data_IF_259971758927
#
_entry.id   IF_259971758927
#
_cell.length_a   1.000
_cell.length_b   1.000
_cell.length_c   1.000
_cell.angle_alpha   90.00
_cell.angle_beta   90.00
_cell.angle_gamma   90.00
#
_symmetry.space_group_name_H-M   'P 1'
#
loop_
_entity.id
_entity.type
_entity.pdbx_description
1 polymer ?
#
# COMPACT_ATOMS: atom_id res chain seq x y z
N UNK A 1 -21.36 -29.84 17.56
CA UNK A 1 -20.20 -30.02 16.49
C UNK A 1 -20.08 -28.66 15.57
N UNK A 2 -18.34 -28.56 14.74
CA UNK A 2 -18.03 -27.39 14.10
C UNK A 2 -19.05 -28.46 12.66
N UNK A 3 -19.52 -27.29 12.15
CA UNK A 3 -20.32 -27.43 10.44
C UNK A 3 -19.13 -27.26 9.66
N UNK A 4 -18.98 -28.01 8.49
CA UNK A 4 -17.84 -27.68 7.61
C UNK A 4 -18.26 -27.59 6.45
N UNK A 5 -18.01 -26.55 5.42
CA UNK A 5 -17.81 -26.16 4.15
C UNK A 5 -16.78 -26.32 3.50
N UNK A 6 -16.93 -27.19 2.76
CA UNK A 6 -15.91 -27.27 1.39
C UNK A 6 -15.90 -27.01 0.40
N UNK A 7 -14.79 -26.39 -0.87
CA UNK A 7 -14.74 -25.86 -1.09
C UNK A 7 -13.22 -25.85 -2.39
N UNK A 8 -13.08 -25.84 -3.36
CA UNK A 8 -12.21 -25.53 -4.30
C UNK A 8 -12.06 -23.84 -4.33
N UNK A 9 -11.04 -23.22 -4.57
CA UNK A 9 -10.25 -21.81 -4.72
C UNK A 9 -10.54 -22.04 -6.18
N UNK A 10 -11.44 -21.24 -6.78
CA UNK A 10 -11.20 -20.83 -8.58
C UNK A 10 -11.04 -19.47 -8.87
N UNK A 11 -10.32 -18.93 -7.70
CA UNK A 11 -9.96 -17.04 -8.34
C UNK A 11 -8.41 -17.32 -8.83
N UNK A 12 -8.51 -16.69 -9.89
CA UNK A 12 -7.39 -16.58 -10.65
C UNK A 12 -6.04 -16.50 -9.90
N UNK A 13 -6.07 -15.28 -9.24
CA UNK A 13 -4.86 -15.16 -7.98
C UNK A 13 -4.97 -15.34 -6.96
N UNK A 14 -5.74 -16.71 -6.59
CA UNK A 14 -5.87 -17.13 -5.18
C UNK A 14 -6.37 -16.31 -4.07
N UNK A 15 -6.67 -16.26 -3.12
CA UNK A 15 -7.36 -15.00 -1.88
C UNK A 15 -6.21 -14.17 -1.49
N UNK A 16 -6.04 -13.58 -2.55
CA UNK A 16 -5.67 -12.24 -1.93
C UNK A 16 -6.13 -11.51 -1.18
N UNK A 17 -6.21 -10.19 -0.75
CA UNK A 17 -6.39 -9.53 -0.09
C UNK A 17 -8.18 -8.41 -0.27
N UNK A 18 -8.10 -8.35 -1.92
CA UNK A 18 -9.79 -8.20 -2.68
C UNK A 18 -11.25 -9.44 -1.79
N UNK A 19 -10.34 -10.56 -2.09
CA UNK A 19 -11.45 -11.49 -1.79
C UNK A 19 -11.62 -11.81 -0.28
N UNK A 20 -10.21 -11.94 0.18
CA UNK A 20 -9.72 -12.18 1.64
C UNK A 20 -10.59 -11.31 2.15
N UNK A 21 -11.04 -9.77 1.47
CA UNK A 21 -11.70 -9.08 2.42
C UNK A 21 -13.01 -9.11 2.68
N UNK A 22 -13.59 -9.53 1.18
CA UNK A 22 -14.83 -10.13 0.98
C UNK A 22 -15.73 -10.86 2.25
N UNK A 23 -14.57 -12.08 1.93
CA UNK A 23 -14.89 -13.10 3.20
C UNK A 23 -14.82 -12.57 4.31
N UNK A 24 -14.24 -11.62 4.53
CA UNK A 24 -13.56 -11.48 6.01
C UNK A 24 -14.90 -10.57 6.20
N UNK A 25 -15.60 -9.73 5.00
CA UNK A 25 -16.85 -8.67 5.52
C UNK A 25 -18.12 -9.23 5.38
N UNK A 26 -18.06 -10.97 5.12
CA UNK A 26 -19.03 -11.45 5.08
C UNK A 26 -19.15 -12.03 6.28
N UNK A 27 -18.30 -13.02 7.16
CA UNK A 27 -17.66 -13.79 7.86
C UNK A 27 -18.12 -12.90 9.50
N UNK A 28 -17.93 -11.72 9.12
CA UNK A 28 -18.00 -10.39 10.58
C UNK A 28 -19.39 -10.24 10.82
N UNK A 29 -20.50 -10.70 9.84
CA UNK A 29 -21.82 -10.63 10.02
C UNK A 29 -22.17 -11.67 11.01
N UNK A 30 -21.24 -12.57 11.05
CA UNK A 30 -21.73 -13.91 12.42
C UNK A 30 -21.16 -13.74 13.54
N UNK A 31 -21.51 -14.02 14.59
CA UNK A 31 -21.46 -14.23 15.79
C UNK A 31 -20.62 -15.47 15.74
N UNK A 32 -20.47 -16.57 15.27
CA UNK A 32 -19.96 -17.60 15.24
C UNK A 32 -18.61 -17.47 14.79
N UNK A 33 -17.62 -18.25 15.70
CA UNK A 33 -15.86 -18.74 15.11
C UNK A 33 -16.15 -19.25 13.89
N UNK A 34 -15.77 -18.83 12.66
CA UNK A 34 -15.20 -19.30 11.38
C UNK A 34 -13.74 -19.42 11.22
N UNK A 35 -13.48 -20.63 10.88
CA UNK A 35 -11.80 -21.30 10.96
C UNK A 35 -11.34 -21.33 9.05
N UNK A 36 -11.22 -21.06 8.41
CA UNK A 36 -10.40 -20.66 7.02
C UNK A 36 -9.02 -22.22 7.29
N UNK A 37 -9.65 -23.19 6.33
CA UNK A 37 -7.82 -24.05 6.29
C UNK A 37 -7.74 -24.81 5.14
N UNK A 38 -6.63 -24.23 4.53
CA UNK A 38 -5.85 -24.83 3.71
C UNK A 38 -5.82 -26.07 3.64
N UNK A 39 -6.38 -27.13 2.61
CA UNK A 39 -5.75 -28.36 3.20
C UNK A 39 -4.55 -29.04 2.27
N UNK A 40 -3.49 -27.75 1.11
CA UNK A 40 -2.41 -28.15 0.18
C UNK A 40 -1.01 -27.45 1.27
N UNK A 41 -1.33 -26.38 2.33
CA UNK A 41 -0.56 -25.84 3.21
C UNK A 41 -0.61 -26.40 4.93
N UNK A 42 -2.00 -26.94 5.12
CA UNK A 42 -2.33 -27.37 6.17
C UNK A 42 -2.52 -25.99 7.45
N UNK A 43 -2.10 -24.79 6.73
CA UNK A 43 -2.88 -23.37 7.69
C UNK A 43 -3.94 -23.02 7.56
N UNK A 44 -3.97 -22.83 8.86
CA UNK A 44 -5.83 -22.32 9.60
C UNK A 44 -5.66 -20.62 9.29
N UNK A 45 -6.63 -19.99 9.33
CA UNK A 45 -6.67 -18.73 9.80
C UNK A 45 -8.01 -18.81 10.08
N UNK A 46 -8.35 -17.26 10.56
CA UNK A 46 -9.65 -16.95 11.18
C UNK A 46 -10.21 -16.30 9.76
N UNK A 47 -11.09 -16.47 9.47
CA UNK A 47 -12.56 -16.00 8.55
C UNK A 47 -12.94 -14.72 8.50
N UNK A 48 -12.29 -14.23 9.95
CA UNK A 48 -12.70 -12.61 9.93
C UNK A 48 -11.73 -12.11 10.40
N UNK A 49 -10.73 -12.39 9.42
CA UNK A 49 -9.42 -11.44 9.47
C UNK A 49 -8.97 -11.99 7.95
N UNK A 50 -8.58 -10.41 7.33
CA UNK A 50 -8.40 -10.88 5.60
C UNK A 50 -6.80 -11.39 6.19
N UNK A 51 -6.30 -10.53 7.13
CA UNK A 51 -4.75 -11.00 7.37
C UNK A 51 -4.45 -12.45 7.61
N UNK A 52 -5.29 -13.23 8.37
CA UNK A 52 -5.04 -14.56 8.69
C UNK A 52 -5.82 -15.39 7.44
N UNK A 53 -6.65 -14.78 6.71
CA UNK A 53 -7.17 -15.35 5.63
C UNK A 53 -6.08 -15.87 4.46
N UNK A 54 -5.14 -14.27 4.07
CA UNK A 54 -3.86 -14.42 3.19
C UNK A 54 -2.97 -15.26 4.04
N UNK A 55 -2.19 -15.28 5.65
CA UNK A 55 -1.86 -16.14 5.43
C UNK A 55 -1.77 -17.74 5.37
N UNK A 56 -2.73 -18.22 5.26
CA UNK A 56 -2.86 -19.61 4.86
C UNK A 56 -2.42 -19.71 3.17
N UNK A 57 -1.88 -18.98 2.51
CA UNK A 57 -1.24 -18.90 1.27
C UNK A 57 -2.02 -19.48 -0.11
N UNK A 58 -3.57 -19.56 0.11
CA UNK A 58 -4.48 -20.10 -0.48
C UNK A 58 -4.59 -19.50 -2.16
N UNK A 59 -4.20 -20.68 -2.97
CA UNK A 59 -4.08 -20.49 -4.63
C UNK A 59 -5.32 -21.08 -5.30
N UNK A 60 -5.23 -20.70 -6.31
CA UNK A 60 -6.09 -21.42 -7.40
C UNK A 60 -5.80 -22.73 -7.12
N UNK A 61 -7.36 -23.48 -7.53
CA UNK A 61 -7.04 -25.10 -7.43
C UNK A 61 -7.07 -25.70 -6.08
N UNK A 62 -6.47 -25.19 -4.95
CA UNK A 62 -6.55 -25.64 -3.77
C UNK A 62 -8.03 -26.30 -3.36
N UNK A 63 -7.37 -27.09 -2.17
CA UNK A 63 -8.95 -27.83 -1.56
C UNK A 63 -8.76 -26.38 -0.02
N UNK A 64 -10.13 -25.99 -0.04
CA UNK A 64 -10.36 -25.53 1.58
C UNK A 64 -11.39 -26.24 2.13
N UNK A 65 -11.14 -25.67 3.52
CA UNK A 65 -12.50 -25.92 4.47
C UNK A 65 -12.89 -24.77 5.26
N UNK A 66 -14.17 -24.12 5.58
CA UNK A 66 -14.66 -23.46 6.69
C UNK A 66 -15.15 -24.34 7.59
N UNK A 67 -14.38 -24.08 9.04
CA UNK A 67 -14.98 -25.13 10.16
C UNK A 67 -15.83 -23.84 10.98
N UNK A 68 -17.12 -24.00 11.10
CA UNK A 68 -18.31 -22.90 11.77
C UNK A 68 -18.57 -23.68 12.97
N UNK A 69 -18.24 -22.18 14.03
CA UNK A 69 -18.89 -22.90 15.70
C UNK A 69 -19.62 -22.06 15.98
N UNK A 70 -20.44 -21.83 17.00
CA UNK A 70 -21.34 -20.96 17.35
C UNK A 70 -22.77 -21.17 17.41
N UNK A 71 -23.33 -20.14 18.02
CA UNK A 71 -24.31 -19.56 18.18
C UNK A 71 -25.56 -19.83 16.82
N UNK A 72 -24.92 -18.92 15.92
CA UNK A 72 -25.43 -18.71 13.89
C UNK A 72 -24.82 -19.49 13.48
N UNK A 73 -24.06 -21.24 14.13
CA UNK A 73 -23.69 -21.87 13.19
C UNK A 73 -24.52 -22.78 12.01
N UNK A 74 -25.64 -22.51 11.85
CA UNK A 74 -26.18 -22.98 10.63
C UNK A 74 -26.94 -22.05 9.94
N UNK A 75 -26.77 -20.94 10.21
CA UNK A 75 -27.22 -19.69 9.35
C UNK A 75 -25.64 -19.39 8.77
N UNK A 76 -24.58 -19.42 9.18
CA UNK A 76 -23.45 -18.97 8.45
C UNK A 76 -23.16 -20.22 7.86
N UNK A 77 -23.13 -21.48 8.09
CA UNK A 77 -23.40 -22.36 6.80
C UNK A 77 -24.09 -22.68 6.10
N UNK A 78 -25.25 -22.24 5.94
CA UNK A 78 -26.01 -22.54 4.68
C UNK A 78 -25.39 -21.30 3.61
N UNK A 79 -25.55 -19.48 4.71
CA UNK A 79 -25.23 -18.59 3.84
C UNK A 79 -23.86 -18.49 3.01
N UNK A 80 -23.00 -19.04 3.93
CA UNK A 80 -20.88 -19.61 3.43
C UNK A 80 -21.09 -20.30 2.19
N UNK A 81 -21.77 -21.41 2.82
CA UNK A 81 -21.95 -22.11 1.51
C UNK A 81 -22.55 -21.61 0.08
N UNK A 82 -23.67 -21.06 0.22
CA UNK A 82 -24.17 -20.32 -0.58
C UNK A 82 -23.36 -19.22 -1.39
N UNK A 83 -22.85 -18.18 -0.45
CA UNK A 83 -21.89 -17.13 -1.19
C UNK A 83 -20.51 -17.94 -1.65
N UNK A 84 -20.25 -18.52 -1.44
CA UNK A 84 -18.82 -19.63 -1.79
C UNK A 84 -18.89 -20.25 -3.51
N UNK A 85 -20.31 -20.59 -3.45
CA UNK A 85 -20.63 -21.01 -4.95
C UNK A 85 -20.99 -19.99 -6.06
N UNK A 86 -21.35 -18.25 -5.44
CA UNK A 86 -22.71 -17.58 -6.05
C UNK A 86 -21.88 -16.39 -6.65
N UNK A 87 -21.23 -15.95 -5.49
CA UNK A 87 -20.32 -15.04 -5.59
C UNK A 87 -19.05 -14.93 -5.38
N UNK A 88 -18.02 -15.65 -4.49
CA UNK A 88 -17.04 -15.47 -4.11
C UNK A 88 -16.23 -15.57 -5.30
N UNK A 89 -16.03 -16.62 -6.57
CA UNK A 89 -15.40 -16.53 -7.64
C UNK A 89 -15.74 -15.46 -8.75
N UNK A 90 -16.45 -13.89 -8.42
CA UNK A 90 -16.69 -13.14 -8.97
C UNK A 90 -15.70 -12.09 -8.04
N UNK A 91 -14.94 -12.35 -6.75
CA UNK A 91 -14.31 -11.69 -5.83
C UNK A 91 -12.92 -11.12 -6.70
N UNK A 92 -12.78 -11.53 -7.42
CA UNK A 92 -11.17 -11.17 -8.11
C UNK A 92 -11.21 -11.08 -9.53
N UNK A 93 -12.48 -10.03 -9.63
CA UNK A 93 -12.40 -9.02 -11.27
C UNK A 93 -10.59 -8.58 -11.70
N UNK A 94 -10.57 -8.95 -12.53
CA UNK A 94 -9.05 -8.70 -13.07
C UNK A 94 -8.66 -6.80 -13.15
N UNK A 95 -7.45 -6.82 -12.51
CA UNK A 95 -6.86 -5.30 -12.36
C UNK A 95 -6.46 -5.18 -14.30
N UNK A 96 -7.08 -4.34 -14.79
CA UNK A 96 -5.69 -3.98 -15.81
C UNK A 96 -4.49 -4.34 -16.17
N UNK A 97 -4.03 -5.47 -16.96
CA UNK A 97 -2.63 -5.72 -17.28
C UNK A 97 -2.41 -4.35 -18.15
N UNK A 98 -1.45 -3.70 -17.42
CA UNK A 98 -0.48 -2.72 -17.69
C UNK A 98 0.53 -3.31 -19.04
N UNK A 99 0.14 -2.70 -20.37
CA UNK A 99 1.25 -3.41 -21.33
C UNK A 99 3.07 -3.49 -21.35
N UNK A 100 3.54 -4.30 -21.24
CA UNK A 100 4.83 -4.12 -21.87
C UNK A 100 6.06 -3.95 -20.66
N UNK A 101 7.43 -4.06 -20.66
CA UNK A 101 8.63 -3.59 -19.96
C UNK A 101 9.70 -3.68 -20.96
N UNK A 102 8.94 -2.97 -22.01
CA UNK A 102 10.33 -2.57 -23.48
C UNK A 102 9.83 -1.21 -22.79
N UNK A 103 11.20 -0.60 -22.46
CA UNK A 103 11.13 1.19 -22.64
C UNK A 103 11.12 1.61 -24.24
N UNK A 104 10.49 2.82 -24.13
CA UNK A 104 10.28 3.13 -25.40
C UNK A 104 11.19 4.07 -25.88
N UNK A 105 11.93 3.94 -27.28
CA UNK A 105 13.24 4.88 -27.25
C UNK A 105 12.66 6.39 -26.88
N UNK A 106 14.26 6.52 -26.84
CA UNK A 106 14.39 8.55 -26.68
C UNK A 106 13.77 9.29 -27.83
N UNK A 107 13.20 10.22 -27.52
CA UNK A 107 12.88 11.29 -28.67
C UNK A 107 13.79 11.60 -29.09
N UNK A 108 13.91 11.82 -30.47
CA UNK A 108 15.26 12.47 -31.49
C UNK A 108 15.91 13.65 -31.18
N UNK A 109 15.28 14.58 -30.65
CA UNK A 109 15.13 16.07 -30.21
C UNK A 109 15.90 15.92 -29.26
N UNK A 110 15.55 15.46 -27.65
CA UNK A 110 16.19 14.82 -26.73
C UNK A 110 17.44 14.27 -27.23
N UNK A 111 17.36 13.13 -27.86
CA UNK A 111 18.71 12.54 -27.74
C UNK A 111 20.32 13.51 -28.60
N UNK A 112 19.75 13.77 -29.49
CA UNK A 112 20.73 14.40 -30.17
C UNK A 112 21.18 16.39 -29.49
N UNK A 113 20.87 16.07 -28.36
CA UNK A 113 21.04 16.90 -27.15
C UNK A 113 22.45 16.16 -26.10
N UNK A 114 22.73 15.42 -26.60
CA UNK A 114 23.40 14.02 -25.53
C UNK A 114 23.59 14.40 -24.22
N UNK A 115 22.02 14.52 -23.60
CA UNK A 115 21.75 14.45 -22.23
C UNK A 115 22.47 13.04 -21.28
N UNK A 116 22.92 13.48 -19.94
CA UNK A 116 22.93 12.29 -19.23
C UNK A 116 21.95 11.82 -18.28
N UNK A 117 21.40 10.61 -19.01
CA UNK A 117 20.39 10.13 -18.60
C UNK A 117 20.05 8.67 -18.28
N UNK A 118 19.55 8.70 -16.98
CA UNK A 118 19.55 7.11 -16.15
C UNK A 118 17.68 7.07 -16.81
N UNK A 119 17.53 5.20 -16.94
CA UNK A 119 16.58 4.83 -17.54
C UNK A 119 15.93 4.04 -16.37
N UNK A 120 14.38 4.32 -16.87
CA UNK A 120 13.58 3.52 -15.26
C UNK A 120 12.31 3.01 -16.38
N UNK A 121 11.52 1.99 -15.21
CA UNK A 121 9.93 1.61 -15.67
C UNK A 121 9.46 3.09 -15.81
N UNK A 122 8.33 3.21 -16.94
CA UNK A 122 7.72 3.95 -16.48
C UNK A 122 6.30 3.60 -15.77
N UNK A 123 5.36 4.53 -15.02
CA UNK A 123 4.09 3.79 -14.52
C UNK A 123 2.92 4.90 -14.74
N UNK A 124 3.53 6.10 -14.46
CA UNK A 124 2.50 7.27 -14.78
C UNK A 124 3.76 8.55 -15.99
N UNK A 125 3.03 9.01 -17.12
CA UNK A 125 3.43 9.66 -18.03
C UNK A 125 3.54 11.03 -17.60
N UNK A 126 4.16 12.01 -18.54
CA UNK A 126 4.30 13.49 -18.19
C UNK A 126 5.75 13.57 -18.31
N UNK A 127 5.90 15.09 -18.18
CA UNK A 127 7.58 15.26 -18.19
C UNK A 127 7.38 16.31 -16.95
N UNK A 128 8.43 16.08 -16.16
CA UNK A 128 8.68 17.66 -14.88
C UNK A 128 10.05 17.73 -14.40
N UNK A 129 10.29 19.13 -14.27
CA UNK A 129 11.35 19.26 -13.28
C UNK A 129 11.93 20.12 -11.99
N UNK A 130 12.56 19.46 -11.39
CA UNK A 130 12.49 19.72 -9.85
C UNK A 130 13.92 19.44 -9.21
N UNK A 131 13.89 19.99 -7.55
CA UNK A 131 14.94 19.54 -6.81
C UNK A 131 14.84 17.60 -6.47
N UNK A 132 15.88 17.35 -6.74
CA UNK A 132 16.50 15.94 -6.35
C UNK A 132 15.88 15.84 -4.97
N UNK A 133 14.58 15.42 -4.35
CA UNK A 133 14.55 15.45 -2.92
C UNK A 133 14.18 13.86 -1.89
N UNK A 134 15.46 13.55 -1.69
CA UNK A 134 15.50 11.46 -0.76
C UNK A 134 14.25 11.88 0.02
N UNK A 135 13.31 11.03 -0.29
CA UNK A 135 12.28 11.02 0.90
C UNK A 135 12.66 9.89 1.79
N UNK A 136 12.59 9.42 2.99
CA UNK A 136 13.16 8.35 4.02
C UNK A 136 11.75 7.49 3.67
N UNK A 137 12.06 5.97 3.32
CA UNK A 137 11.17 5.19 3.27
C UNK A 137 10.45 4.98 5.14
N UNK A 138 9.61 4.72 4.94
CA UNK A 138 9.06 4.07 6.86
C UNK A 138 9.72 2.75 6.61
N UNK A 139 10.97 3.04 7.91
CA UNK A 139 10.63 1.63 8.56
C UNK A 139 11.04 1.67 10.24
N UNK A 140 9.81 0.74 10.34
CA UNK A 140 9.83 0.78 11.75
C UNK A 140 10.52 0.11 12.83
N UNK A 141 11.47 -0.52 11.81
CA UNK A 141 12.21 -1.61 12.76
C UNK A 141 13.92 -0.14 13.12
N UNK A 142 13.68 0.77 12.39
CA UNK A 142 14.65 1.99 12.58
C UNK A 142 14.29 2.94 13.90
N UNK A 143 13.33 2.85 14.00
CA UNK A 143 12.78 3.88 15.12
C UNK A 143 13.51 3.53 16.59
N UNK A 144 14.10 4.26 16.85
CA UNK A 144 15.24 4.70 18.56
C UNK A 144 14.18 4.91 19.30
N UNK A 145 14.47 4.34 20.51
CA UNK A 145 13.90 5.30 22.20
C UNK A 145 12.63 4.85 21.88
N UNK A 146 11.78 3.71 21.05
CA UNK A 146 10.46 3.24 21.40
C UNK A 146 9.93 3.43 23.09
N UNK A 147 8.63 4.82 23.34
CA UNK A 147 8.05 4.51 24.98
C UNK A 147 8.24 3.36 25.42
N UNK A 148 8.99 3.49 26.76
CA UNK A 148 9.06 2.53 28.00
C UNK A 148 6.92 2.23 27.95
N UNK A 149 7.03 1.13 28.48
CA UNK A 149 5.39 0.59 28.68
C UNK A 149 5.19 1.24 30.37
N UNK A 150 4.06 1.37 30.30
CA UNK A 150 3.19 1.75 31.22
C UNK A 150 2.76 0.73 32.15
N UNK A 151 1.66 0.81 33.18
CA UNK A 151 0.68 -0.45 33.28
C UNK A 151 0.29 -0.69 32.10
N UNK A 152 -0.28 -2.29 32.25
CA UNK A 152 -0.93 -2.58 31.05
C UNK A 152 -2.24 -2.12 30.51
N UNK A 153 -3.26 -1.84 31.83
CA UNK A 153 -4.17 -1.31 31.63
C UNK A 153 -3.98 0.00 31.08
N UNK A 154 -3.18 0.61 31.11
CA UNK A 154 -3.12 2.51 30.21
C UNK A 154 -2.86 2.31 29.22
N UNK A 155 -2.14 0.95 29.11
CA UNK A 155 -1.26 0.67 27.36
C UNK A 155 -2.39 0.06 26.74
N UNK A 156 -3.39 -0.23 27.48
CA UNK A 156 -4.37 -1.55 26.54
C UNK A 156 -5.70 -0.61 26.36
N UNK A 157 -5.87 0.44 27.33
CA UNK A 157 -6.51 2.18 26.94
C UNK A 157 -6.31 2.74 25.89
N UNK A 158 -4.85 2.85 25.90
CA UNK A 158 -4.50 3.54 24.54
C UNK A 158 -4.29 3.00 23.40
N UNK A 159 -4.26 2.09 23.67
CA UNK A 159 -4.42 0.90 22.21
C UNK A 159 -5.61 1.03 21.79
N UNK A 160 -6.81 0.58 22.34
CA UNK A 160 -8.13 0.80 21.63
C UNK A 160 -8.59 2.06 21.34
N UNK A 161 -8.30 3.24 21.82
CA UNK A 161 -8.36 4.31 21.81
C UNK A 161 -7.69 4.93 20.54
N UNK A 162 -6.71 4.77 20.30
CA UNK A 162 -5.65 4.46 18.95
C UNK A 162 -6.34 3.96 17.67
N UNK A 163 -6.43 2.87 18.25
CA UNK A 163 -7.63 2.37 16.98
C UNK A 163 -8.87 2.80 16.84
N UNK A 164 -9.19 3.07 17.57
CA UNK A 164 -10.90 3.53 17.45
C UNK A 164 -10.50 4.88 16.47
N UNK A 165 -9.43 5.96 17.01
CA UNK A 165 -9.11 7.68 16.17
C UNK A 165 -8.76 7.18 15.16
N UNK A 166 -7.83 5.95 14.57
CA UNK A 166 -7.58 6.00 13.11
C UNK A 166 -8.78 5.07 12.57
N UNK A 167 -9.19 4.54 12.63
CA UNK A 167 -10.49 3.62 11.94
C UNK A 167 -11.83 5.60 11.79
N UNK A 168 -11.76 6.56 12.83
CA UNK A 168 -12.40 7.50 12.67
C UNK A 168 -11.65 8.41 11.28
N UNK A 169 -10.19 8.40 11.52
CA UNK A 169 -9.56 9.57 10.77
C UNK A 169 -10.03 8.77 9.14
N UNK A 170 -9.37 7.52 9.28
CA UNK A 170 -9.69 6.74 7.72
C UNK A 170 -11.33 7.00 7.29
N UNK A 171 -12.03 6.79 7.95
CA UNK A 171 -13.75 7.42 7.80
C UNK A 171 -13.82 8.65 7.13
N UNK A 172 -13.46 9.22 7.93
CA UNK A 172 -14.04 10.34 7.45
C UNK A 172 -12.99 11.55 6.42
N UNK A 173 -11.75 10.10 6.00
CA UNK A 173 -11.37 10.64 4.84
C UNK A 173 -11.74 10.20 3.39
N UNK A 174 -12.64 9.20 3.93
CA UNK A 174 -13.45 8.24 2.52
C UNK A 174 -14.60 8.90 2.33
N UNK A 175 -15.07 9.83 3.38
CA UNK A 175 -15.93 11.07 3.21
C UNK A 175 -15.86 12.04 1.42
N UNK A 176 -14.62 12.40 0.99
CA UNK A 176 -14.29 13.22 0.37
C UNK A 176 -13.42 12.80 -0.35
N UNK A 177 -13.09 11.49 -0.68
CA UNK A 177 -12.28 10.85 -1.45
C UNK A 177 -12.65 10.58 -2.44
N UNK A 178 -11.89 10.30 -3.62
CA UNK A 178 -12.35 9.86 -5.00
C UNK A 178 -12.19 8.56 -5.12
N UNK A 179 -12.36 7.89 -6.38
CA UNK A 179 -12.78 5.98 -6.56
C UNK A 179 -11.59 5.67 -6.09
N UNK A 180 -10.14 5.97 -6.25
CA UNK A 180 -9.05 5.37 -6.29
C UNK A 180 -7.88 5.81 -4.57
N UNK A 181 -8.87 7.26 -4.55
CA UNK A 181 -8.12 7.08 -3.12
C UNK A 181 -8.83 6.08 -1.98
N UNK A 182 -10.53 6.13 -2.04
CA UNK A 182 -11.42 5.19 -1.31
C UNK A 182 -10.82 3.76 -1.39
N UNK A 183 -10.73 3.06 -2.82
CA UNK A 183 -10.19 1.26 -2.78
C UNK A 183 -8.92 1.70 -1.55
N UNK A 184 -8.41 2.68 -1.50
CA UNK A 184 -7.20 2.58 -0.77
C UNK A 184 -7.30 2.74 0.77
N UNK A 185 -8.01 3.66 1.19
CA UNK A 185 -8.35 3.83 2.47
C UNK A 185 -9.20 3.08 3.05
N UNK A 186 -10.92 2.29 2.11
CA UNK A 186 -11.19 1.02 2.47
C UNK A 186 -10.44 -0.05 2.92
N UNK A 187 -9.02 -0.39 2.21
CA UNK A 187 -8.04 -1.25 2.36
C UNK A 187 -7.65 -0.89 3.82
N UNK A 188 -6.91 0.55 4.48
CA UNK A 188 -6.53 0.92 5.13
C UNK A 188 -7.66 0.25 6.58
N UNK A 189 -8.97 0.60 6.22
CA UNK A 189 -10.40 0.48 7.12
C UNK A 189 -9.97 -1.38 7.63
N UNK A 190 -9.53 -1.69 6.66
CA UNK A 190 -10.29 -3.00 6.45
C UNK A 190 -8.65 -3.48 7.81
N UNK A 191 -7.41 -3.38 7.63
CA UNK A 191 -6.40 -3.81 8.20
C UNK A 191 -6.45 -3.06 9.53
N UNK A 192 -6.90 -2.08 9.72
CA UNK A 192 -7.23 -1.43 10.67
C UNK A 192 -8.37 -1.96 12.57
N UNK A 193 -9.26 -2.89 11.58
CA UNK A 193 -10.05 -3.13 12.27
C UNK A 193 -10.30 -4.89 12.14
N UNK A 194 -8.89 -5.22 11.58
CA UNK A 194 -8.43 -6.65 11.29
C UNK A 194 -8.22 -7.27 13.31
N UNK A 195 -9.17 -8.44 12.66
CA UNK A 195 -8.98 -9.14 14.39
C UNK A 195 -8.04 -9.84 14.66
N UNK A 196 -7.40 -9.90 13.98
CA UNK A 196 -5.57 -11.19 13.98
C UNK A 196 -4.43 -9.63 14.20
N UNK A 197 -4.75 -8.34 13.49
CA UNK A 197 -3.86 -7.31 13.88
C UNK A 197 -4.51 -6.97 15.32
N UNK A 198 -5.39 -7.23 15.99
CA UNK A 198 -5.78 -6.18 17.06
C UNK A 198 -5.59 -7.18 18.35
N UNK A 199 -5.87 -9.04 18.04
CA UNK A 199 -4.92 -9.68 18.70
C UNK A 199 -3.59 -9.80 19.15
N UNK A 200 -2.89 -9.88 18.24
CA UNK A 200 -1.52 -9.66 18.08
C UNK A 200 -1.03 -8.59 18.79
N UNK A 201 -1.61 -7.47 18.97
CA UNK A 201 -1.37 -6.39 19.19
C UNK A 201 -1.47 -6.14 21.22
N UNK A 202 -2.67 -7.02 20.97
CA UNK A 202 -3.32 -7.07 22.77
C UNK A 202 -2.25 -8.35 23.15
N UNK A 203 -2.01 -9.03 22.22
CA UNK A 203 -1.11 -10.25 23.27
C UNK A 203 0.37 -9.35 23.63
N UNK A 204 1.00 -8.49 22.76
CA UNK A 204 2.48 -7.92 22.58
C UNK A 204 2.01 -7.22 23.89
N UNK A 205 0.69 -6.03 24.40
CA UNK A 205 0.71 -5.35 25.46
C UNK A 205 0.69 -6.10 26.94
N UNK A 206 -0.09 -7.60 26.52
CA UNK A 206 -0.37 -7.95 27.41
C UNK A 206 1.16 -8.72 28.10
N UNK A 207 1.73 -9.33 27.36
CA UNK A 207 3.21 -9.61 27.79
C UNK A 207 4.23 -8.68 28.33
N UNK A 208 3.49 -7.23 28.53
CA UNK A 208 4.54 -6.09 29.06
C UNK A 208 4.82 -5.39 28.21
N UNK A 209 4.66 -5.60 26.89
CA UNK A 209 5.50 -4.47 25.74
C UNK A 209 4.83 -3.31 25.98
N UNK A 210 5.26 -2.21 25.26
CA UNK A 210 4.84 -1.09 25.43
C UNK A 210 4.22 -1.22 24.75
N UNK A 211 2.75 0.00 24.00
CA UNK A 211 2.02 -0.37 22.93
C UNK A 211 2.86 0.38 21.72
N UNK A 212 4.05 0.92 21.09
CA UNK A 212 4.92 0.85 20.70
C UNK A 212 5.82 -0.09 20.17
N UNK A 213 6.45 -0.93 21.25
CA UNK A 213 6.66 -2.29 20.94
C UNK A 213 5.98 -3.32 20.30
N UNK A 214 4.87 -3.59 20.65
CA UNK A 214 3.52 -4.21 20.42
C UNK A 214 2.95 -4.06 18.98
N UNK A 215 3.02 -2.91 18.75
CA UNK A 215 3.06 -1.85 17.44
C UNK A 215 4.08 -2.84 16.19
N UNK A 216 5.77 -2.34 16.50
CA UNK A 216 5.79 -2.36 15.69
C UNK A 216 6.42 -4.28 15.36
N UNK A 217 6.43 -4.73 16.66
CA UNK A 217 6.26 -6.32 16.73
C UNK A 217 5.10 -7.08 15.77
N UNK A 218 3.74 -6.21 15.40
CA UNK A 218 2.93 -6.96 15.01
C UNK A 218 3.12 -6.11 13.58
N UNK A 219 3.67 -5.16 13.10
CA UNK A 219 3.76 -4.81 11.83
C UNK A 219 4.72 -5.95 11.46
N UNK A 220 5.76 -5.85 11.83
CA UNK A 220 7.19 -7.33 11.31
C UNK A 220 6.09 -8.33 11.29
N UNK A 221 5.59 -8.74 12.57
CA UNK A 221 5.32 -10.18 12.29
C UNK A 221 4.31 -10.84 10.94
N UNK A 222 3.62 -9.51 10.38
CA UNK A 222 2.82 -9.51 9.40
C UNK A 222 3.62 -9.13 8.03
N UNK A 223 4.52 -8.08 7.99
CA UNK A 223 5.10 -7.93 7.47
C UNK A 223 5.89 -9.29 6.35
N UNK A 224 6.35 -9.79 7.75
CA UNK A 224 7.37 -10.92 7.24
C UNK A 224 5.98 -12.44 6.75
N UNK A 225 5.65 -12.30 7.51
CA UNK A 225 4.18 -13.15 6.35
C UNK A 225 3.66 -13.17 5.10
N UNK A 226 3.65 -11.94 5.07
CA UNK A 226 3.32 -10.95 3.32
C UNK A 226 4.49 -11.36 2.40
N UNK A 227 5.83 -11.04 3.01
CA UNK A 227 6.82 -11.53 2.44
C UNK A 227 7.22 -12.59 1.74
N UNK A 228 6.50 -13.47 2.43
CA UNK A 228 6.51 -15.17 2.39
C UNK A 228 6.04 -15.98 1.21
N UNK A 229 4.91 -14.82 1.34
CA UNK A 229 3.59 -15.25 0.09
C UNK A 229 4.33 -15.57 -1.04
N UNK A 230 3.46 -16.36 -2.29
CA UNK A 230 4.17 -16.34 -3.53
C UNK A 230 3.10 -15.20 -4.74
N UNK A 231 2.34 -14.70 -3.75
CA UNK A 231 1.34 -13.67 -4.56
C UNK A 231 2.30 -12.08 -4.58
N UNK A 232 2.29 -11.97 -5.39
CA UNK A 232 3.45 -10.15 -5.71
C UNK A 232 2.29 -9.03 -5.23
N UNK A 233 0.98 -9.43 -5.20
CA UNK A 233 -0.32 -8.62 -4.66
C UNK A 233 -0.08 -8.86 -3.27
N UNK A 234 -0.01 -10.20 -2.90
CA UNK A 234 0.15 -10.24 -0.87
C UNK A 234 1.60 -9.34 -0.31
N UNK A 235 2.47 -9.65 -1.09
CA UNK A 235 4.16 -8.98 -0.94
C UNK A 235 3.60 -7.04 -1.05
N UNK A 236 2.68 -6.58 -2.22
CA UNK A 236 2.57 -5.23 -2.04
C UNK A 236 1.78 -4.96 -0.81
N UNK A 237 1.01 -5.37 0.07
CA UNK A 237 0.28 -5.10 1.19
C UNK A 237 0.74 -5.07 2.12
N UNK A 238 1.99 -5.48 2.65
CA UNK A 238 3.15 -5.56 3.57
C UNK A 238 3.34 -3.80 4.02
N UNK A 239 3.46 -2.88 2.94
CA UNK A 239 3.35 -1.46 3.03
C UNK A 239 2.07 -0.67 3.46
N UNK A 240 0.84 -1.50 3.42
CA UNK A 240 -0.42 -0.87 3.78
C UNK A 240 -0.09 -1.61 5.13
N UNK A 241 0.16 -2.39 6.03
CA UNK A 241 0.06 -3.11 7.04
C UNK A 241 1.07 -1.97 8.07
N UNK A 242 2.38 -1.72 7.37
CA UNK A 242 3.57 -1.08 8.17
C UNK A 242 2.80 0.33 8.05
N UNK A 243 2.22 1.02 7.29
CA UNK A 243 1.22 2.19 7.25
C UNK A 243 0.14 2.30 8.35
N UNK A 244 -0.46 1.53 8.14
CA UNK A 244 -1.70 1.58 9.20
C UNK A 244 -0.91 1.29 10.84
N UNK A 245 0.04 0.81 11.00
CA UNK A 245 0.64 0.54 12.31
C UNK A 245 1.35 2.04 12.62
N UNK A 246 2.16 2.56 11.38
CA UNK A 246 2.72 3.92 11.68
C UNK A 246 1.62 5.16 11.95
N UNK A 247 0.57 4.75 11.69
CA UNK A 247 -0.97 5.87 11.58
C UNK A 247 -0.78 5.70 13.27
N UNK A 248 -1.35 4.58 13.51
CA UNK A 248 -1.45 3.97 14.67
C UNK A 248 -0.07 4.58 16.18
N UNK A 249 0.55 4.43 15.53
CA UNK A 249 2.03 5.22 16.59
C UNK A 249 1.89 6.67 16.66
N UNK A 250 1.60 7.50 15.80
CA UNK A 250 1.02 8.69 15.43
C UNK A 250 -0.23 9.14 16.32
N UNK A 251 -0.93 8.52 16.28
CA UNK A 251 -2.42 8.84 16.61
C UNK A 251 -1.52 8.57 18.24
N UNK A 252 -1.27 7.43 18.88
CA UNK A 252 -1.35 7.30 20.19
C UNK A 252 -0.18 8.50 21.13
N UNK A 253 0.86 8.73 20.04
CA UNK A 253 2.11 9.50 20.80
C UNK A 253 2.65 10.95 20.39
N UNK A 254 1.78 10.56 19.07
CA UNK A 254 1.57 12.31 18.48
C UNK A 254 2.99 12.00 17.02
N UNK A 255 2.74 13.19 16.35
CA UNK A 255 3.13 13.29 14.77
C UNK A 255 4.76 14.24 15.36
N UNK A 256 4.95 14.45 16.43
CA UNK A 256 6.55 15.20 16.83
C UNK A 256 7.30 13.99 17.80
N UNK A 257 6.81 13.03 17.70
CA UNK A 257 7.17 11.94 18.06
C UNK A 257 7.61 10.95 16.76
N UNK A 258 6.74 10.62 15.81
CA UNK A 258 6.35 10.09 15.06
C UNK A 258 6.25 10.70 13.86
N UNK A 259 7.49 11.74 13.39
CA UNK A 259 7.17 12.81 12.19
C UNK A 259 6.93 12.30 10.69
N UNK A 260 6.27 12.60 10.32
CA UNK A 260 5.87 12.18 8.69
C UNK A 260 7.23 12.79 8.02
N UNK A 261 7.26 11.99 6.66
CA UNK A 261 8.17 12.49 5.71
C UNK A 261 8.26 13.93 5.45
N UNK A 262 9.62 14.55 5.62
CA UNK A 262 10.22 16.07 5.62
C UNK A 262 8.79 16.71 4.77
N UNK A 263 8.61 18.21 5.14
CA UNK A 263 7.96 18.57 3.70
C UNK A 263 8.21 19.29 2.88
N UNK A 264 7.77 19.31 1.90
CA UNK A 264 8.48 19.94 0.73
C UNK A 264 8.01 21.81 0.51
N UNK A 265 9.54 22.44 0.30
CA UNK A 265 9.45 23.84 0.07
C UNK A 265 9.52 24.26 -1.18
N UNK A 266 9.79 23.68 -1.95
CA UNK A 266 9.62 23.86 -3.68
C UNK A 266 9.68 22.52 -4.41
N UNK A 267 9.52 23.24 -6.00
CA UNK A 267 9.17 21.86 -6.70
C UNK A 267 10.23 20.69 -6.75
N UNK A 268 9.83 19.73 -6.06
CA UNK A 268 10.19 19.03 -6.04
C UNK A 268 10.25 17.36 -6.94
N UNK A 269 11.15 16.38 -7.26
CA UNK A 269 11.47 15.01 -7.45
C UNK A 269 11.64 14.28 -6.56
N UNK A 270 10.69 13.63 -5.70
CA UNK A 270 10.73 13.22 -4.77
C UNK A 270 11.61 11.81 -4.87
N UNK A 271 12.83 11.26 -4.74
CA UNK A 271 13.02 9.85 -4.72
C UNK A 271 13.18 8.88 -3.43
N UNK A 272 12.75 8.01 -3.35
CA UNK A 272 12.63 6.84 -2.12
C UNK A 272 12.79 5.45 -2.34
N UNK A 273 13.38 4.39 -1.61
CA UNK A 273 13.24 3.49 -1.49
C UNK A 273 11.67 2.79 -2.25
N UNK A 274 10.75 3.02 -1.30
CA UNK A 274 9.04 3.18 -1.16
C UNK A 274 8.75 3.67 -0.47
N UNK A 275 7.50 4.51 -0.67
CA UNK A 275 6.69 5.20 0.17
C UNK A 275 5.00 4.74 0.04
N UNK A 276 5.03 4.82 1.15
CA UNK A 276 3.54 4.49 1.90
C UNK A 276 2.17 5.26 1.04
N UNK A 277 0.84 4.66 1.07
CA UNK A 277 -0.10 6.12 0.97
C UNK A 277 -0.27 7.02 1.93
N UNK A 278 -0.03 6.70 2.85
CA UNK A 278 0.29 8.33 4.04
C UNK A 278 0.84 8.90 3.95
N UNK A 279 2.60 8.65 3.31
CA UNK A 279 3.38 9.13 3.36
C UNK A 279 3.33 10.09 1.76
N UNK A 280 2.82 9.42 1.00
CA UNK A 280 2.11 10.26 -0.48
C UNK A 280 1.36 10.85 -0.17
N UNK A 281 0.17 10.76 0.39
CA UNK A 281 -0.88 12.16 0.98
C UNK A 281 -0.29 13.03 1.62
N UNK A 282 0.18 12.80 2.55
CA UNK A 282 0.89 13.90 3.32
C UNK A 282 1.66 15.28 2.62
N UNK A 283 2.34 14.38 1.44
CA UNK A 283 3.32 15.52 0.32
C UNK A 283 2.83 16.33 -0.42
N UNK A 284 2.83 18.20 -0.16
CA UNK A 284 2.30 18.77 -0.86
C UNK A 284 2.23 18.99 -2.50
N UNK A 285 1.03 18.39 -2.67
CA UNK A 285 0.64 17.92 -4.30
C UNK A 285 1.27 19.35 -5.43
N UNK A 286 1.48 20.75 -4.67
CA UNK A 286 1.93 21.78 -5.29
C UNK A 286 3.48 21.82 -5.90
N UNK A 287 4.17 21.52 -4.49
CA UNK A 287 5.65 21.02 -4.61
C UNK A 287 5.84 20.00 -5.65
N UNK A 288 4.88 18.95 -5.41
CA UNK A 288 5.65 17.19 -5.60
C UNK A 288 5.59 17.24 -7.27
N UNK A 289 6.46 17.54 -7.85
CA UNK A 289 6.25 17.56 -9.28
C UNK A 289 6.78 15.99 -10.24
N UNK A 290 7.57 15.51 -9.13
CA UNK A 290 7.54 13.29 -10.18
C UNK A 290 8.06 12.50 -9.00
N UNK A 291 7.77 11.48 -8.87
CA UNK A 291 7.89 10.23 -8.17
C UNK A 291 9.07 9.40 -9.28
N UNK A 292 10.33 8.98 -8.14
CA UNK A 292 10.75 8.04 -8.47
C UNK A 292 11.12 6.83 -7.09
N UNK A 293 10.89 5.47 -7.64
CA UNK A 293 11.17 4.41 -6.60
C UNK A 293 11.67 3.38 -7.20
N UNK A 294 12.10 2.97 -6.25
CA UNK A 294 13.11 1.88 -6.27
C UNK A 294 12.27 0.30 -6.37
N UNK A 295 11.11 0.41 -5.31
CA UNK A 295 10.41 -0.41 -5.77
C UNK A 295 9.13 0.12 -6.14
N UNK A 296 8.06 -0.79 -6.37
CA UNK A 296 6.64 -0.49 -6.80
C UNK A 296 6.27 -1.10 -8.29
N UNK A 297 4.90 -1.91 -7.70
CA UNK A 297 4.59 -2.45 -8.90
C UNK A 297 3.86 -1.56 -9.82
N UNK A 298 3.05 -1.56 -10.53
CA UNK A 298 2.20 -0.85 -11.25
C UNK A 298 0.47 -1.00 -10.38
N UNK A 299 0.29 -1.72 -9.79
CA UNK A 299 -0.49 -2.33 -8.88
C UNK A 299 -0.12 -1.53 -7.31
N UNK A 300 0.95 -1.22 -7.04
CA UNK A 300 1.24 -0.58 -5.88
C UNK A 300 0.17 0.59 -5.72
N UNK A 301 -0.66 0.67 -4.51
CA UNK A 301 -1.23 1.78 -3.88
C UNK A 301 -0.80 3.22 -4.42
N UNK A 302 0.35 3.26 -3.95
CA UNK A 302 1.30 5.12 -3.92
C UNK A 302 1.24 4.73 -5.12
N UNK A 303 1.56 3.91 -6.41
CA UNK A 303 1.50 4.14 -7.71
C UNK A 303 0.03 4.60 -8.15
N UNK A 304 -0.86 3.99 -7.66
CA UNK A 304 -2.36 4.46 -8.49
C UNK A 304 -2.95 5.62 -8.12
N UNK A 305 -2.39 6.06 -6.76
CA UNK A 305 -2.09 7.47 -6.12
C UNK A 305 -1.77 8.50 -6.74
N UNK A 306 -0.29 8.41 -7.08
CA UNK A 306 0.46 8.84 -8.03
C UNK A 306 -0.32 9.28 -9.88
N UNK A 307 -0.66 8.13 -10.14
CA UNK A 307 -1.64 8.59 -11.58
C UNK A 307 -2.90 9.10 -11.05
N UNK A 308 -3.93 9.44 -10.13
CA UNK A 308 -5.00 9.61 -9.69
C UNK A 308 -4.41 11.60 -9.90
N UNK A 309 -3.13 11.53 -9.10
CA UNK A 309 -2.98 13.11 -9.20
C UNK A 309 -1.92 13.48 -10.49
N UNK A 310 -1.79 12.91 -11.21
CA UNK A 310 -1.33 13.00 -12.56
C UNK A 310 0.13 13.12 -12.39
N UNK A 311 0.87 12.68 -11.54
CA UNK A 311 2.17 13.28 -11.29
C UNK A 311 3.41 12.20 -12.11
N UNK A 312 4.48 12.64 -13.04
CA UNK A 312 4.92 11.58 -13.30
C UNK A 312 5.78 10.54 -12.55
N UNK A 313 5.68 9.80 -12.72
CA UNK A 313 6.18 8.45 -11.58
C UNK A 313 7.09 7.22 -12.70
N UNK A 314 8.15 6.98 -12.00
CA UNK A 314 8.97 6.12 -12.58
C UNK A 314 9.53 5.00 -11.33
N UNK A 315 9.46 3.59 -11.86
CA UNK A 315 9.09 2.77 -10.92
C UNK A 315 11.11 1.77 -10.97
N UNK A 316 11.38 1.00 -10.52
CA UNK A 316 12.61 0.22 -10.61
C UNK A 316 13.84 1.09 -11.04
N UNK A 317 13.72 2.36 -10.09
CA UNK A 317 14.90 3.29 -10.34
C UNK A 317 16.46 2.60 -9.61
N UNK A 318 17.35 2.85 -10.20
CA UNK A 318 18.17 2.80 -9.43
C UNK A 318 18.61 4.24 -8.33
N UNK A 319 18.59 4.05 -7.20
CA UNK A 319 18.43 5.15 -6.46
C UNK A 319 20.35 5.54 -6.00
N UNK A 320 20.83 4.20 -6.13
CA UNK A 320 22.39 4.43 -5.64
C UNK A 320 23.06 5.40 -6.85
N UNK A 321 22.19 5.02 -8.59
CA UNK A 321 23.00 6.10 -9.44
C UNK A 321 22.66 7.57 -9.38
N UNK A 322 21.59 7.96 -8.12
CA UNK A 322 20.33 8.99 -8.61
C UNK A 322 21.48 9.69 -7.02
N UNK A 323 21.95 9.11 -6.12
CA UNK A 323 22.68 9.64 -5.04
C UNK A 323 23.70 10.95 -5.32
N UNK A 324 24.21 10.84 -6.43
CA UNK A 324 25.46 12.06 -6.44
C UNK A 324 24.77 13.25 -6.83
N UNK A 325 23.58 13.57 -7.33
CA UNK A 325 22.61 14.41 -7.58
C UNK A 325 21.70 14.72 -6.94
N UNK A 326 21.55 14.33 -5.68
CA UNK A 326 20.88 14.89 -4.11
C UNK A 326 20.72 16.34 -4.54
N UNK A 327 19.68 17.01 -4.07
CA UNK A 327 19.54 18.07 -3.71
C UNK A 327 19.93 19.54 -5.47
N UNK A 328 19.96 18.77 -6.39
CA UNK A 328 20.27 19.54 -7.57
C UNK A 328 19.03 19.37 -8.68
N UNK A 329 18.70 19.84 -9.41
CA UNK A 329 17.65 20.10 -10.33
C UNK A 329 18.35 19.31 -11.52
N UNK A 330 16.80 17.83 -11.87
CA UNK A 330 16.57 17.01 -12.54
C UNK A 330 15.58 17.21 -13.12
N UNK A 331 15.47 16.40 -14.43
CA UNK A 331 14.29 16.49 -15.28
C UNK A 331 13.86 14.96 -15.03
N UNK A 332 12.27 14.81 -14.94
CA UNK A 332 11.84 13.23 -14.88
C UNK A 332 10.91 13.03 -16.24
N UNK A 333 11.42 12.09 -17.05
CA UNK A 333 10.17 12.22 -18.76
C UNK A 333 9.79 10.89 -18.42
N UNK A 334 8.61 10.60 -17.74
CA UNK A 334 7.62 9.45 -17.57
C UNK A 334 7.28 9.30 -18.89
N UNK A 335 7.08 9.89 -20.55
CA UNK A 335 6.92 8.98 -21.83
C UNK A 335 7.69 8.58 -22.40
N UNK A 336 9.14 8.81 -22.07
CA UNK A 336 10.17 8.04 -22.35
C UNK A 336 10.98 7.29 -21.38
N UNK A 337 10.70 7.16 -20.28
CA UNK A 337 11.05 6.32 -19.49
C UNK A 337 12.56 6.92 -18.39
N UNK A 338 13.12 8.49 -18.53
CA UNK A 338 13.77 8.70 -18.61
C UNK A 338 13.93 9.58 -17.26
N UNK A 339 15.42 9.93 -16.59
CA UNK A 339 15.41 10.43 -15.80
C UNK A 339 17.00 11.22 -15.97
N UNK A 340 16.63 12.89 -16.20
CA UNK A 340 17.95 13.74 -17.21
C UNK A 340 18.49 14.33 -15.89
N UNK A 341 19.77 13.80 -15.87
CA UNK A 341 20.53 15.06 -14.43
C UNK A 341 21.94 15.94 -15.02
N UNK A 342 22.22 16.65 -14.69
CA UNK A 342 23.05 17.50 -15.01
C UNK A 342 22.31 18.52 -15.96
N UNK A 343 21.23 18.77 -16.20
CA UNK A 343 20.86 19.49 -17.57
C UNK A 343 20.76 20.54 -17.72
N UNK A 344 21.93 21.07 -19.05
CA UNK A 344 22.58 21.84 -19.61
C UNK A 344 21.61 22.41 -19.80
N UNK A 345 21.97 23.77 -20.60
CA UNK A 345 20.94 25.17 -21.24
C UNK A 345 19.89 24.30 -21.96
N UNK A 346 20.66 23.75 -23.01
CA UNK A 346 19.62 23.66 -23.69
C UNK A 346 18.77 22.23 -24.03
N UNK A 347 18.84 21.25 -22.86
CA UNK A 347 18.03 20.27 -22.18
C UNK A 347 16.96 20.92 -21.36
N UNK A 348 17.21 22.29 -20.29
CA UNK A 348 16.02 22.63 -19.40
C UNK A 348 15.56 23.12 -20.52
N UNK A 349 15.94 24.11 -21.70
CA UNK A 349 15.23 24.51 -22.55
C UNK A 349 13.83 24.16 -23.30
N UNK A 350 14.69 22.49 -23.48
CA UNK A 350 13.69 21.63 -24.46
C UNK A 350 12.31 21.00 -23.12
N UNK A 351 12.63 20.69 -22.31
CA UNK A 351 11.42 20.16 -21.14
C UNK A 351 10.94 21.82 -20.71
N UNK A 352 11.40 23.15 -20.52
CA UNK A 352 10.38 23.98 -20.43
C UNK A 352 9.58 24.31 -21.39
N UNK A 353 9.98 23.79 -22.68
CA UNK A 353 8.94 24.07 -23.79
C UNK A 353 8.17 22.93 -24.14
N UNK A 354 8.03 22.23 -23.57
CA UNK A 354 7.50 20.58 -23.59
C UNK A 354 6.33 21.32 -21.93
N UNK A 355 6.85 21.49 -21.33
CA UNK A 355 5.84 21.87 -19.75
C UNK A 355 4.91 22.76 -20.62
N UNK A 356 5.22 23.91 -21.36
CA UNK A 356 4.21 25.17 -21.85
C UNK A 356 3.33 24.73 -22.81
N UNK A 357 3.95 23.85 -23.79
CA UNK A 357 2.82 22.83 -24.53
C UNK A 357 1.92 22.11 -24.15
N UNK A 358 2.12 21.11 -22.80
CA UNK A 358 1.56 20.74 -21.76
C UNK A 358 0.45 21.34 -21.16
N UNK A 359 0.35 22.42 -20.85
CA UNK A 359 -0.16 23.70 -19.98
C UNK A 359 -1.32 23.96 -20.99
N UNK A 360 -1.05 24.48 -22.37
CA UNK A 360 -1.80 24.73 -23.00
C UNK A 360 -2.85 23.95 -23.51
N UNK A 361 -2.39 22.53 -23.92
CA UNK A 361 -2.91 21.39 -24.08
C UNK A 361 -4.06 21.45 -22.86
N UNK A 362 -3.90 21.37 -21.74
CA UNK A 362 -4.66 21.23 -20.43
C UNK A 362 -5.80 22.63 -20.26
N UNK A 363 -5.29 23.49 -20.53
CA UNK A 363 -6.57 24.71 -20.36
C UNK A 363 -7.68 25.00 -21.72
N UNK A 364 -6.94 24.28 -22.92
CA UNK A 364 -7.50 23.65 -24.00
C UNK A 364 -8.78 22.73 -23.85
N UNK A 365 -8.91 21.80 -22.59
CA UNK A 365 -9.44 20.78 -22.13
C UNK A 365 -10.18 20.68 -21.06
N UNK A 366 -9.75 21.79 -20.59
CA UNK A 366 -10.49 22.36 -19.76
C UNK A 366 -12.47 23.53 -19.87
N UNK A 367 -12.16 23.79 -21.02
CA UNK A 367 -13.44 24.52 -21.63
C UNK A 367 -14.50 23.35 -22.46
#
# INVERSE_FOLDING_TARGET
MALIVEFICELPNGVHARPASHVETLCNTFSSQIEWHNLRTDRKGNAKSALALIGTDTLVGDNCQLLISGADEQEGHQRLSQWLRDEFPHCDAPLAEVKSDELEPLPVSLTNLNPQIIRARTVCSGSAGGILTPISSLDLNALSNLPAAKDVDAEQSALENGLTLVLKNIEFRLLDSDGATSAILEAHRSLAGDTSLHEHLLAGVSAGLSCAEAIVASANHFCEEFARSSSRYLQERALDVRDVCFQLLQQIYGEQRFPAPGKLTQSAICMADELTPSQFLELDKNHLKGLLLKSGGTTSHTVILARSFNIPTLVGVDIDALTPWQHQTIYIDGNAGAIVVEPGEAVARYYQQEARVQDALREQQRV
#
